data_IF_672909779819
#
_entry.id   IF_672909779819
#
_cell.length_a   1.000
_cell.length_b   1.000
_cell.length_c   1.000
_cell.angle_alpha   90.00
_cell.angle_beta   90.00
_cell.angle_gamma   90.00
#
_symmetry.space_group_name_H-M   'P 1'
#
loop_
_entity.id
_entity.type
_entity.pdbx_description
1 polymer ?
#
# COMPACT_ATOMS: atom_id res chain seq x y z
N UNK A 1 6.72 2.58 -21.41
CA UNK A 1 5.82 3.27 -21.12
C UNK A 1 5.73 4.22 -20.06
N UNK A 2 5.50 5.57 -19.96
CA UNK A 2 5.63 5.98 -18.28
C UNK A 2 5.07 5.52 -17.66
N UNK A 3 4.78 5.75 -16.38
CA UNK A 3 4.65 5.37 -14.74
C UNK A 3 3.13 6.75 -14.74
N UNK A 4 1.76 6.49 -14.17
CA UNK A 4 1.27 7.42 -13.05
C UNK A 4 0.86 6.25 -12.33
N UNK A 5 0.80 7.19 -11.06
CA UNK A 5 0.22 6.39 -9.68
C UNK A 5 -1.24 6.73 -9.56
N UNK A 6 -2.26 5.58 -8.55
CA UNK A 6 -3.38 6.53 -8.40
C UNK A 6 -3.33 5.73 -6.69
N UNK A 7 -3.49 6.83 -5.95
CA UNK A 7 -3.56 6.19 -4.57
C UNK A 7 -5.02 6.14 -4.00
N UNK A 8 -5.81 5.20 -3.88
CA UNK A 8 -6.99 5.09 -3.50
C UNK A 8 -7.24 5.84 -1.45
N UNK A 9 -7.77 6.45 -1.62
CA UNK A 9 -7.47 7.26 0.43
C UNK A 9 -8.95 7.98 0.29
N UNK A 10 -10.02 7.43 0.18
CA UNK A 10 -11.54 8.46 -0.17
C UNK A 10 -12.33 7.45 1.33
N UNK A 11 -11.46 6.28 1.62
CA UNK A 11 -12.14 5.23 2.90
C UNK A 11 -12.25 6.14 4.35
N UNK A 12 -13.91 6.12 4.74
CA UNK A 12 -14.13 6.50 5.78
C UNK A 12 -13.37 6.31 6.92
N UNK A 13 -12.98 5.29 7.16
CA UNK A 13 -11.85 4.81 8.03
C UNK A 13 -12.87 4.52 9.70
N UNK A 14 -14.51 4.29 9.44
CA UNK A 14 -15.15 4.39 10.61
C UNK A 14 -14.80 3.42 11.79
N UNK A 15 -14.13 2.17 11.25
CA UNK A 15 -13.46 1.23 12.27
C UNK A 15 -11.87 1.81 13.44
N UNK A 16 -11.39 3.09 12.74
CA UNK A 16 -10.48 3.27 13.53
C UNK A 16 -10.78 4.27 14.76
N UNK A 17 -12.40 4.62 15.08
CA UNK A 17 -12.76 5.32 16.34
C UNK A 17 -11.90 6.22 16.49
N UNK A 18 -11.84 7.26 15.64
CA UNK A 18 -10.79 8.34 15.41
C UNK A 18 -11.35 9.40 15.14
N UNK A 19 -11.42 10.57 15.19
CA UNK A 19 -11.89 11.82 14.50
C UNK A 19 -10.93 12.20 13.42
N UNK A 20 -9.23 11.60 13.74
CA UNK A 20 -8.54 11.65 12.54
C UNK A 20 -8.43 10.64 11.23
N UNK A 21 -8.68 11.12 9.95
CA UNK A 21 -8.94 10.41 8.96
C UNK A 21 -7.95 8.89 9.07
N UNK A 22 -8.49 7.99 8.57
CA UNK A 22 -7.91 6.83 8.77
C UNK A 22 -6.20 6.61 8.29
N UNK A 23 -6.17 7.35 6.85
CA UNK A 23 -4.81 7.33 6.51
C UNK A 23 -3.85 8.69 6.59
N UNK A 24 -4.34 9.40 7.68
CA UNK A 24 -3.43 9.86 8.86
C UNK A 24 -3.17 9.61 9.72
N UNK A 25 -3.41 8.64 10.49
CA UNK A 25 -3.02 7.64 11.30
C UNK A 25 -1.63 7.01 11.38
N UNK A 26 -0.96 8.05 12.64
CA UNK A 26 0.86 8.00 12.61
C UNK A 26 1.66 6.35 12.52
N UNK A 27 1.88 5.99 11.80
CA UNK A 27 2.93 4.45 11.74
C UNK A 27 4.08 4.94 11.71
N UNK A 28 4.72 4.58 12.86
CA UNK A 28 6.66 5.43 13.29
C UNK A 28 6.29 7.30 13.19
N UNK A 29 5.20 8.05 13.56
CA UNK A 29 5.43 9.32 13.41
C UNK A 29 4.90 9.76 12.26
N UNK A 30 4.85 9.20 11.22
CA UNK A 30 4.58 9.72 9.64
C UNK A 30 3.01 9.08 9.47
N UNK A 31 2.04 9.73 8.75
CA UNK A 31 0.89 9.45 8.44
C UNK A 31 0.80 7.90 7.57
N UNK A 32 -0.30 7.10 7.29
CA UNK A 32 -0.38 5.75 6.60
C UNK A 32 0.19 6.10 5.30
N UNK A 33 -1.04 7.54 4.74
CA UNK A 33 -0.68 8.03 3.43
C UNK A 33 0.41 8.10 2.71
N UNK A 34 1.17 9.37 3.66
CA UNK A 34 2.95 9.20 3.73
C UNK A 34 3.67 7.97 3.28
N UNK A 35 3.84 7.02 4.02
CA UNK A 35 4.45 5.72 3.72
C UNK A 35 4.15 5.44 2.48
N UNK A 36 2.85 5.27 1.74
CA UNK A 36 2.52 4.61 0.60
C UNK A 36 3.01 5.99 -0.92
N UNK A 37 2.69 7.10 -0.79
CA UNK A 37 3.35 8.54 -1.44
C UNK A 37 4.89 8.20 -1.63
N UNK A 38 5.25 7.70 -0.55
CA UNK A 38 7.15 7.60 -0.49
C UNK A 38 7.45 6.81 -0.99
N UNK A 39 6.70 5.08 -1.18
CA UNK A 39 7.23 4.05 -1.82
C UNK A 39 6.97 4.25 -3.33
N UNK A 40 5.87 4.87 -3.81
CA UNK A 40 5.48 5.32 -4.95
C UNK A 40 6.53 6.23 -5.53
N UNK A 41 6.83 7.00 -4.90
CA UNK A 41 7.95 8.23 -5.62
C UNK A 41 9.00 7.65 -6.03
N UNK A 42 9.31 6.31 -4.86
CA UNK A 42 10.56 5.21 -5.72
C UNK A 42 10.71 4.75 -6.72
N UNK A 43 9.56 4.81 -7.63
CA UNK A 43 9.11 4.71 -8.93
C UNK A 43 9.61 5.32 -10.01
N UNK A 44 9.89 6.10 -9.64
CA UNK A 44 10.12 7.88 -10.40
C UNK A 44 8.93 7.58 -11.34
N UNK A 45 7.46 8.13 -10.68
CA UNK A 45 6.40 7.94 -11.50
C UNK A 45 6.74 9.51 -12.38
N UNK A 46 5.26 9.51 -13.37
CA UNK A 46 5.26 10.99 -14.06
C UNK A 46 4.56 11.62 -13.35
N UNK A 47 3.43 11.27 -12.43
CA UNK A 47 2.13 11.95 -11.75
C UNK A 47 1.86 10.89 -10.76
N UNK A 48 1.73 10.86 -9.38
CA UNK A 48 0.85 10.29 -8.54
C UNK A 48 -0.30 11.38 -8.16
N UNK A 49 -1.29 10.61 -8.48
CA UNK A 49 -2.63 10.76 -7.94
C UNK A 49 -3.63 10.59 -6.69
N UNK A 50 -4.00 10.86 -5.65
CA UNK A 50 -4.13 11.05 -4.35
C UNK A 50 -5.95 10.84 -4.88
N UNK A 51 -6.28 10.16 -4.75
CA UNK A 51 -8.19 9.85 -4.70
C UNK A 51 -8.79 10.32 -3.28
N UNK A 52 -9.24 11.27 -2.51
CA UNK A 52 -9.99 11.60 -1.53
C UNK A 52 -10.99 11.26 -1.29
N UNK A 53 -12.21 11.62 -0.24
CA UNK A 53 -13.43 12.03 0.10
C UNK A 53 -13.36 12.92 0.91
N UNK A 54 -14.23 11.75 2.00
CA UNK A 54 -14.67 12.26 3.62
C UNK A 54 -13.52 12.88 4.12
N UNK A 55 -13.54 13.90 4.54
CA UNK A 55 -12.28 14.66 5.63
C UNK A 55 -11.08 14.89 4.54
N UNK A 56 -11.46 15.17 3.37
CA UNK A 56 -10.19 15.48 2.49
C UNK A 56 -9.29 16.83 2.55
N UNK A 57 -9.82 17.71 3.18
CA UNK A 57 -9.66 19.06 3.85
C UNK A 57 -8.55 19.19 4.64
N UNK A 58 -8.73 17.93 5.72
CA UNK A 58 -7.27 17.70 6.51
C UNK A 58 -6.86 16.98 6.17
N UNK A 59 -6.80 15.93 5.02
CA UNK A 59 -5.71 14.97 4.29
C UNK A 59 -4.65 15.97 3.87
N UNK A 60 -5.47 16.65 2.66
CA UNK A 60 -4.36 17.90 1.64
C UNK A 60 -3.89 18.57 2.60
N UNK A 61 -4.61 19.62 3.18
CA UNK A 61 -3.99 19.83 4.60
C UNK A 61 -2.47 19.09 5.70
N UNK A 62 -2.69 17.83 5.90
CA UNK A 62 -1.77 17.56 6.66
C UNK A 62 -0.59 16.86 5.57
N UNK A 63 -0.66 16.57 4.09
CA UNK A 63 0.11 16.42 3.34
C UNK A 63 0.65 17.78 1.96
N UNK A 64 0.03 18.97 2.70
CA UNK A 64 -0.12 19.94 1.26
C UNK A 64 1.15 19.76 0.84
N UNK A 65 3.10 19.67 1.74
CA UNK A 65 4.44 19.64 1.05
C UNK A 65 4.14 18.62 -0.33
N UNK A 66 3.51 17.69 -0.33
CA UNK A 66 4.12 16.42 -0.95
C UNK A 66 3.18 16.64 -2.17
N UNK A 67 4.35 16.78 -3.31
CA UNK A 67 4.06 16.82 -4.55
C UNK A 67 3.06 15.80 -5.77
N UNK A 68 1.73 15.49 -5.36
CA UNK A 68 0.89 14.86 -5.58
C UNK A 68 -0.47 15.45 -6.33
N UNK A 69 -0.83 15.13 -7.23
CA UNK A 69 -2.41 15.42 -7.57
C UNK A 69 -3.25 14.94 -6.84
N UNK A 70 -4.57 16.00 -5.70
CA UNK A 70 -5.88 15.83 -5.22
C UNK A 70 -6.67 15.34 -6.33
N UNK A 71 -7.45 14.56 -6.39
CA UNK A 71 -8.40 14.19 -6.84
C UNK A 71 -9.93 13.67 -6.17
N UNK A 72 -10.78 14.83 -5.76
CA UNK A 72 -11.71 14.46 -5.72
C UNK A 72 -12.97 13.30 -5.85
N UNK A 73 -13.51 12.14 -4.79
CA UNK A 73 -14.29 11.21 -5.52
C UNK A 73 -15.59 11.47 -4.50
N UNK A 74 -16.51 11.98 -5.39
CA UNK A 74 -18.21 12.48 -4.25
C UNK A 74 -18.97 12.02 -5.35
N UNK A 75 -20.14 11.56 -5.39
CA UNK A 75 -19.83 10.77 -4.28
C UNK A 75 -19.33 9.14 -4.13
N UNK A 76 -19.11 8.61 -2.77
CA UNK A 76 -18.15 7.34 -2.46
C UNK A 76 -19.26 6.31 -3.38
N UNK A 77 -18.82 5.84 -4.68
CA UNK A 77 -19.15 4.70 -5.16
C UNK A 77 -18.67 3.07 -5.19
N UNK A 78 -18.14 3.20 -4.77
CA UNK A 78 -16.62 2.17 -4.60
C UNK A 78 -15.49 2.36 -5.53
N UNK A 79 -14.11 1.32 -5.07
CA UNK A 79 -13.33 1.41 -5.45
C UNK A 79 -12.98 1.75 -6.88
N UNK A 80 -13.67 1.26 -8.06
CA UNK A 80 -13.92 1.43 -9.44
C UNK A 80 -13.98 2.58 -10.06
N UNK A 81 -15.41 3.19 -9.19
CA UNK A 81 -15.62 4.51 -9.31
C UNK A 81 -14.60 5.64 -8.94
N UNK A 82 -13.58 5.44 -8.21
CA UNK A 82 -12.52 6.16 -7.17
C UNK A 82 -11.42 5.98 -8.57
N UNK A 83 -11.12 5.24 -8.95
CA UNK A 83 -9.90 5.18 -10.01
C UNK A 83 -10.63 5.80 -11.14
N UNK A 84 -11.92 5.56 -11.61
CA UNK A 84 -12.75 6.89 -12.34
C UNK A 84 -12.32 8.27 -12.64
N UNK A 85 -12.49 8.80 -11.24
CA UNK A 85 -12.43 10.11 -11.10
C UNK A 85 -10.59 10.60 -11.21
N UNK A 86 -9.56 9.36 -11.32
CA UNK A 86 -8.00 9.78 -12.10
C UNK A 86 -7.97 9.84 -13.30
N UNK A 87 -8.56 8.87 -13.75
CA UNK A 87 -8.40 8.75 -15.19
C UNK A 87 -8.28 9.79 -16.62
N UNK A 88 -9.26 10.85 -15.78
CA UNK A 88 -8.91 12.03 -16.71
C UNK A 88 -7.86 13.06 -17.06
N UNK A 89 -7.03 12.35 -15.97
CA UNK A 89 -5.48 13.16 -15.76
C UNK A 89 -4.45 12.62 -16.37
N UNK A 90 -4.82 11.50 -16.97
CA UNK A 90 -3.95 10.24 -16.75
C UNK A 90 -3.92 9.99 -18.38
N UNK A 91 -2.73 10.14 -19.16
CA UNK A 91 -2.56 9.89 -20.58
C UNK A 91 -2.77 8.36 -21.17
N UNK A 92 -3.44 7.87 -22.14
CA UNK A 92 -3.42 6.60 -22.76
C UNK A 92 -2.28 5.60 -22.58
N UNK A 93 -1.27 6.11 -22.97
CA UNK A 93 0.54 5.69 -23.36
C UNK A 93 0.85 5.49 -21.86
N UNK A 94 0.22 5.47 -20.69
CA UNK A 94 0.61 5.48 -19.41
C UNK A 94 0.30 4.33 -19.29
N UNK A 95 1.45 3.68 -18.05
CA UNK A 95 0.47 2.29 -16.92
C UNK A 95 0.16 2.96 -16.04
N UNK A 96 -0.84 2.42 -15.49
CA UNK A 96 -1.58 2.98 -13.97
C UNK A 96 -1.13 1.81 -13.26
N UNK A 97 -0.24 2.61 -11.89
CA UNK A 97 0.08 1.84 -10.54
C UNK A 97 -1.37 2.25 -9.92
N UNK A 98 -2.05 1.08 -9.11
CA UNK A 98 -3.22 1.42 -8.34
C UNK A 98 -2.61 1.06 -7.10
N UNK A 99 -3.29 1.68 -5.72
CA UNK A 99 -2.54 1.32 -4.52
C UNK A 99 -3.44 2.02 -3.66
N UNK A 100 -3.34 1.40 -2.11
CA UNK A 100 -4.16 2.07 -1.23
C UNK A 100 -3.47 2.66 -0.10
N UNK A 101 -3.76 3.88 0.56
CA UNK A 101 -3.31 4.70 0.93
C UNK A 101 -3.24 4.21 2.78
N UNK A 102 -3.84 3.11 2.95
CA UNK A 102 -3.80 2.18 4.15
C UNK A 102 -2.72 0.94 4.18
N UNK A 103 -2.33 1.10 3.02
CA UNK A 103 -1.23 -0.33 3.04
C UNK A 103 0.43 0.52 3.66
N UNK A 104 0.37 0.48 3.95
CA UNK A 104 1.81 1.36 4.02
C UNK A 104 2.99 0.85 3.91
N UNK A 105 2.99 -0.73 4.35
CA UNK A 105 4.41 -1.80 4.23
C UNK A 105 4.78 -1.98 2.99
N UNK A 106 4.55 -2.05 1.94
CA UNK A 106 4.82 -2.24 0.65
C UNK A 106 5.85 -1.12 0.05
N UNK A 107 6.63 -2.43 -0.55
CA UNK A 107 8.15 -2.03 -0.43
C UNK A 107 7.82 -1.61 -2.11
N UNK A 108 9.18 -0.34 -2.58
CA UNK A 108 8.92 -0.23 -3.88
C UNK A 108 9.55 -1.35 -4.51
N UNK A 109 10.20 -1.92 -4.17
CA UNK A 109 10.79 -3.18 -4.69
C UNK A 109 9.76 -4.85 -5.35
N UNK A 110 8.47 -4.51 -4.73
CA UNK A 110 7.13 -5.19 -4.98
C UNK A 110 6.67 -4.62 -6.05
N UNK A 111 6.15 -3.67 -5.56
CA UNK A 111 5.60 -1.95 -6.49
C UNK A 111 6.45 -2.31 -8.15
N UNK A 112 7.67 -2.42 -8.14
CA UNK A 112 8.02 -2.40 -8.89
C UNK A 112 8.38 -3.43 -9.84
N UNK A 113 8.61 -5.22 -9.09
CA UNK A 113 8.01 -6.56 -9.82
C UNK A 113 6.87 -6.59 -10.08
N UNK A 114 5.86 -5.69 -9.54
CA UNK A 114 4.17 -5.84 -9.97
C UNK A 114 4.44 -5.08 -11.58
N UNK A 115 5.12 -4.19 -11.58
CA UNK A 115 4.52 -3.20 -12.59
C UNK A 115 5.40 -3.79 -14.18
N UNK A 116 6.26 -4.57 -13.36
CA UNK A 116 7.16 -5.21 -15.07
C UNK A 116 6.10 -6.74 -14.99
N UNK A 117 5.56 -7.52 -14.55
CA UNK A 117 5.20 -8.47 -14.67
C UNK A 117 3.87 -8.49 -15.52
N UNK A 118 3.36 -7.22 -15.23
CA UNK A 118 2.36 -7.16 -16.70
C UNK A 118 3.45 -6.79 -18.03
N UNK A 119 2.45 -7.85 -18.72
CA UNK A 119 3.05 -8.01 -19.84
C UNK A 119 2.77 -6.15 -20.68
N UNK A 120 3.59 -5.62 -21.97
CA UNK A 120 3.22 -4.10 -22.31
C UNK A 120 1.76 -3.91 -22.23
N UNK A 121 0.41 -4.91 -22.75
CA UNK A 121 -0.65 -4.48 -22.55
C UNK A 121 -1.92 -5.40 -21.85
N UNK A 122 -0.76 -6.08 -21.08
CA UNK A 122 -1.20 -6.84 -20.12
C UNK A 122 -1.98 -6.17 -18.61
N UNK A 123 -2.29 -7.04 -17.42
CA UNK A 123 -3.00 -6.76 -16.26
C UNK A 123 -2.11 -7.30 -15.25
N UNK A 124 -1.25 -6.79 -14.13
CA UNK A 124 -0.61 -7.60 -12.90
C UNK A 124 -1.69 -7.06 -11.87
N UNK A 125 -1.98 -7.80 -11.08
CA UNK A 125 -2.77 -7.78 -9.81
C UNK A 125 -1.38 -8.28 -8.77
N UNK A 126 -1.16 -7.59 -7.62
CA UNK A 126 -0.35 -8.48 -6.47
C UNK A 126 -1.67 -8.99 -5.48
N UNK A 127 -1.14 -10.53 -5.39
CA UNK A 127 -1.75 -11.31 -4.60
C UNK A 127 -0.91 -11.27 -3.55
N UNK A 128 -1.66 -12.50 -2.32
CA UNK A 128 -0.73 -13.11 -1.36
C UNK A 128 -1.54 -14.21 -0.44
N UNK A 129 -0.84 -15.19 0.00
CA UNK A 129 -1.71 -16.09 0.75
C UNK A 129 -1.95 -16.27 2.16
N UNK A 130 -2.83 -15.98 2.29
CA UNK A 130 -3.39 -15.89 3.36
C UNK A 130 -3.58 -17.26 4.50
N UNK A 131 -3.58 -17.12 6.10
CA UNK A 131 -4.11 -17.89 7.18
C UNK A 131 -5.71 -18.06 7.04
N UNK A 132 -5.93 -16.61 7.68
CA UNK A 132 -7.44 -15.97 7.30
C UNK A 132 -7.71 -15.21 6.68
N UNK A 133 -8.01 -15.73 5.45
CA UNK A 133 -8.32 -14.74 3.81
C UNK A 133 -10.14 -14.02 4.33
N UNK A 134 -10.47 -14.09 5.42
CA UNK A 134 -11.80 -13.27 5.46
C UNK A 134 -11.87 -11.92 5.40
N UNK A 135 -12.67 -11.42 4.70
CA UNK A 135 -13.17 -9.91 4.31
C UNK A 135 -12.45 -9.45 3.10
N UNK A 136 -10.95 -10.47 2.35
CA UNK A 136 -10.92 -9.72 1.06
C UNK A 136 -11.26 -10.38 -0.08
N UNK A 137 -10.92 -10.08 -0.93
CA UNK A 137 -11.27 -10.73 -2.46
C UNK A 137 -10.60 -12.25 -2.58
N UNK A 138 -11.14 -12.99 -3.23
CA UNK A 138 -10.55 -14.06 -3.71
C UNK A 138 -9.80 -13.98 -5.02
N UNK A 139 -8.61 -14.71 -5.66
CA UNK A 139 -8.11 -14.76 -6.76
C UNK A 139 -8.42 -16.14 -7.05
N UNK A 140 -9.54 -16.21 -8.32
CA UNK A 140 -10.12 -17.28 -8.83
C UNK A 140 -9.25 -17.55 -9.85
N UNK A 141 -8.63 -18.86 -10.30
CA UNK A 141 -7.75 -19.54 -11.41
C UNK A 141 -8.38 -20.73 -11.88
N UNK A 142 -8.31 -20.69 -13.58
CA UNK A 142 -8.68 -21.75 -14.24
C UNK A 142 -7.98 -23.17 -14.10
N UNK A 143 -8.17 -23.95 -14.41
CA UNK A 143 -7.32 -25.30 -14.81
C UNK A 143 -5.98 -24.99 -15.34
N UNK A 144 -5.51 -24.21 -15.53
CA UNK A 144 -4.48 -24.09 -16.02
C UNK A 144 -3.45 -23.08 -15.07
N UNK A 145 -4.15 -22.69 -14.28
CA UNK A 145 -3.55 -21.82 -12.79
C UNK A 145 -3.71 -20.26 -13.41
N UNK A 146 -4.15 -19.78 -14.34
CA UNK A 146 -4.05 -18.39 -14.51
C UNK A 146 -5.39 -17.80 -14.07
N UNK A 147 -4.85 -16.69 -13.64
CA UNK A 147 -6.07 -15.86 -12.90
C UNK A 147 -7.46 -15.66 -13.97
N UNK A 148 -8.69 -15.96 -13.28
CA UNK A 148 -10.21 -15.74 -14.14
C UNK A 148 -10.80 -14.22 -13.57
N UNK A 149 -10.97 -14.20 -12.45
CA UNK A 149 -11.63 -13.51 -11.46
C UNK A 149 -10.87 -12.75 -10.49
N UNK A 150 -11.60 -11.97 -9.58
CA UNK A 150 -11.40 -11.49 -8.42
C UNK A 150 -13.23 -11.83 -7.76
N UNK A 151 -13.43 -12.38 -6.77
CA UNK A 151 -14.50 -12.21 -6.22
C UNK A 151 -14.48 -12.04 -4.56
N UNK A 152 -15.26 -10.86 -4.53
CA UNK A 152 -15.05 -10.08 -3.24
C UNK A 152 -15.45 -11.33 -1.91
N UNK A 153 -15.01 -11.32 -0.97
CA UNK A 153 -15.66 -12.04 0.09
C UNK A 153 -17.44 -12.11 0.15
N UNK A 154 -18.12 -11.06 -0.14
CA UNK A 154 -19.72 -10.98 0.39
C UNK A 154 -20.27 -11.47 -0.73
N UNK A 155 -19.99 -11.93 -1.91
CA UNK A 155 -20.23 -12.20 -2.85
C UNK A 155 -19.54 -13.59 -3.57
N UNK A 156 -19.14 -14.32 -2.75
CA UNK A 156 -17.93 -15.41 -3.06
C UNK A 156 -18.80 -16.46 -2.27
N UNK A 157 -18.85 -17.51 -3.54
CA UNK A 157 -19.71 -19.34 -2.94
C UNK A 157 -18.66 -20.16 -1.70
N UNK A 158 -19.56 -20.86 -1.04
CA UNK A 158 -18.85 -21.41 -0.24
C UNK A 158 -17.52 -22.08 -0.65
N UNK A 159 -17.57 -22.65 -1.59
CA UNK A 159 -15.94 -22.94 -2.50
C UNK A 159 -15.18 -21.91 -2.99
N UNK A 160 -15.42 -21.06 -2.98
CA UNK A 160 -14.58 -19.91 -3.12
C UNK A 160 -13.76 -19.20 -2.31
N UNK A 161 -14.82 -18.93 -0.78
CA UNK A 161 -14.50 -18.93 0.31
C UNK A 161 -12.64 -19.51 0.68
N UNK A 162 -12.86 -20.95 0.72
CA UNK A 162 -11.64 -21.88 1.24
C UNK A 162 -10.83 -21.82 0.25
N UNK A 163 -10.47 -20.38 -0.85
CA UNK A 163 -9.25 -19.93 -1.32
C UNK A 163 -8.75 -19.17 -0.34
N UNK A 164 -7.25 -19.62 -0.21
CA UNK A 164 -6.34 -18.94 0.68
C UNK A 164 -5.55 -18.03 0.04
N UNK A 165 -5.61 -18.17 -1.16
CA UNK A 165 -5.19 -16.19 -1.88
C UNK A 165 -5.98 -15.63 -2.72
N UNK A 166 -5.62 -14.05 -2.04
CA UNK A 166 -6.28 -12.96 -1.74
C UNK A 166 -6.27 -11.91 -2.83
N UNK A 167 -6.75 -11.27 -2.89
CA UNK A 167 -6.26 -9.47 -3.82
C UNK A 167 -5.95 -9.06 -3.00
N UNK A 168 -4.75 -8.21 -2.92
CA UNK A 168 -4.51 -7.11 -2.28
C UNK A 168 -4.83 -5.79 -2.54
N UNK A 169 -5.55 -5.47 -3.70
CA UNK A 169 -5.98 -4.30 -4.35
C UNK A 169 -5.15 -3.96 -5.16
N UNK A 170 -3.88 -3.92 -4.89
CA UNK A 170 -2.34 -3.62 -5.90
C UNK A 170 -2.51 -4.31 -6.82
N UNK A 171 -2.31 -3.27 -7.96
CA UNK A 171 -2.78 -3.59 -9.58
C UNK A 171 -1.98 -2.55 -10.44
N UNK A 172 -1.13 -3.22 -11.43
CA UNK A 172 -0.98 -2.21 -12.59
C UNK A 172 -1.14 -2.76 -14.18
N UNK A 173 -1.99 -1.80 -14.40
CA UNK A 173 -2.50 -1.74 -15.94
C UNK A 173 -2.42 -0.98 -16.74
N UNK A 174 -2.71 -0.89 -18.22
CA UNK A 174 -2.31 0.07 -19.04
C UNK A 174 -3.34 0.67 -18.99
N UNK A 175 -3.07 2.21 -18.81
CA UNK A 175 -4.55 3.08 -18.80
C UNK A 175 -5.16 3.34 -19.90
N UNK A 176 -5.05 3.14 -21.27
CA UNK A 176 -5.92 2.90 -22.28
C UNK A 176 -7.06 1.60 -22.02
N UNK A 177 -5.93 0.60 -21.53
CA UNK A 177 -7.50 -0.65 -21.14
C UNK A 177 -8.14 -0.06 -19.69
N UNK A 178 -7.31 0.18 -18.87
CA UNK A 178 -8.19 0.45 -17.39
C UNK A 178 -9.01 1.53 -17.84
N UNK A 179 -9.12 2.61 -18.64
CA UNK A 179 -10.75 3.53 -19.01
C UNK A 179 -11.90 2.80 -19.62
N UNK A 180 -11.21 1.87 -20.52
CA UNK A 180 -12.28 0.89 -21.17
C UNK A 180 -13.12 0.27 -20.61
N UNK A 181 -12.52 -0.40 -19.51
CA UNK A 181 -13.05 -1.02 -18.18
C UNK A 181 -13.64 -0.77 -17.57
N UNK A 182 -13.25 0.36 -16.72
CA UNK A 182 -13.80 0.96 -16.04
C UNK A 182 -15.15 1.39 -16.67
N UNK A 183 -15.22 1.81 -17.39
CA UNK A 183 -16.66 2.37 -18.18
C UNK A 183 -17.75 1.24 -18.94
N UNK A 184 -17.06 0.10 -17.95
CA UNK A 184 -17.98 -1.06 -18.03
C UNK A 184 -18.66 -1.78 -16.94
N UNK A 185 -18.05 -0.94 -16.08
CA UNK A 185 -18.19 -1.45 -14.58
C UNK A 185 -19.84 -1.48 -13.86
N UNK A 186 -20.21 -1.88 -13.78
CA UNK A 186 -21.86 -2.28 -12.75
C UNK A 186 -21.81 -2.28 -11.17
N UNK A 187 -22.74 -2.03 -10.51
CA UNK A 187 -22.86 -1.84 -9.25
C UNK A 187 -23.85 -3.04 -8.87
N UNK A 188 -24.18 -3.81 -9.75
CA UNK A 188 -25.31 -5.19 -9.49
C UNK A 188 -24.22 -6.12 -8.33
N UNK A 189 -23.81 -6.08 -7.20
CA UNK A 189 -23.57 -6.56 -6.48
C UNK A 189 -23.93 -6.56 -4.85
N UNK A 190 -23.29 -7.22 -3.74
CA UNK A 190 -24.01 -7.22 -2.38
C UNK A 190 -23.71 -6.05 -1.69
N UNK A 191 -22.92 -5.22 -2.18
CA UNK A 191 -22.26 -3.66 -1.78
C UNK A 191 -23.64 -2.81 -2.61
N UNK A 192 -23.27 -2.52 -3.98
CA UNK A 192 -23.98 -1.90 -4.89
C UNK A 192 -23.09 -0.96 -5.14
N UNK A 193 -21.54 -1.21 -5.22
CA UNK A 193 -20.46 -0.84 -5.54
C UNK A 193 -19.75 -0.89 -7.00
N UNK A 194 -19.43 0.12 -7.62
CA UNK A 194 -18.80 0.05 -8.74
C UNK A 194 -16.74 -0.69 -8.09
N UNK A 195 -17.11 -2.02 -8.38
CA UNK A 195 -15.98 -3.08 -7.97
C UNK A 195 -14.58 -2.53 -9.11
N UNK A 196 -13.58 -2.07 -8.39
CA UNK A 196 -12.28 -2.25 -9.52
C UNK A 196 -12.15 -3.66 -9.80
N UNK A 197 -12.19 -4.48 -8.86
CA UNK A 197 -12.13 -6.18 -8.89
C UNK A 197 -12.53 -6.64 -10.25
N UNK A 198 -13.61 -6.36 -10.66
CA UNK A 198 -14.76 -6.58 -11.57
C UNK A 198 -13.57 -6.46 -13.46
N UNK A 199 -12.48 -5.26 -13.05
CA UNK A 199 -11.49 -5.11 -14.33
C UNK A 199 -10.99 -6.50 -14.50
N UNK A 200 -10.25 -7.70 -13.79
CA UNK A 200 -9.69 -8.78 -14.11
C UNK A 200 -10.70 -9.55 -14.83
N UNK A 201 -12.08 -9.96 -14.31
CA UNK A 201 -12.54 -10.35 -15.39
C UNK A 201 -12.95 -10.07 -16.47
N UNK A 202 -12.92 -8.51 -16.86
CA UNK A 202 -13.09 -8.30 -18.23
C UNK A 202 -11.91 -8.02 -18.85
N UNK A 203 -10.86 -7.97 -18.23
CA UNK A 203 -9.31 -8.28 -19.07
C UNK A 203 -9.34 -10.01 -19.58
N UNK A 204 -9.68 -10.84 -19.21
CA UNK A 204 -9.96 -12.29 -19.67
C UNK A 204 -10.58 -12.21 -20.71
N UNK A 205 -12.35 -11.67 -20.77
CA UNK A 205 -13.01 -11.46 -21.40
C UNK A 205 -12.67 -10.96 -22.95
N UNK A 206 -11.52 -10.18 -22.78
CA UNK A 206 -10.71 -9.29 -23.45
C UNK A 206 -9.63 -10.02 -24.36
N UNK A 207 -9.05 -11.20 -23.71
CA UNK A 207 -8.00 -12.15 -24.61
C UNK A 207 -6.70 -11.05 -23.51
N UNK A 208 -7.32 -10.77 -22.63
CA UNK A 208 -5.67 -9.89 -22.05
C UNK A 208 -5.31 -10.49 -21.23
N UNK A 209 -3.65 -11.04 -21.11
CA UNK A 209 -3.05 -11.49 -20.16
C UNK A 209 -2.89 -10.96 -19.08
N UNK A 210 -3.42 -11.44 -18.21
CA UNK A 210 -3.61 -11.38 -16.91
C UNK A 210 -2.58 -11.92 -15.34
N UNK A 211 -1.66 -11.55 -14.73
CA UNK A 211 -0.95 -12.21 -14.29
C UNK A 211 -0.67 -11.99 -12.77
N UNK A 212 -0.89 -12.83 -11.65
CA UNK A 212 -1.27 -12.42 -10.02
C UNK A 212 0.87 -12.26 -9.77
N UNK A 213 0.92 -11.31 -9.51
CA UNK A 213 2.53 -11.83 -8.56
C UNK A 213 2.21 -11.71 -6.54
N UNK A 214 2.88 -12.87 -6.26
CA UNK A 214 2.82 -13.38 -5.16
C UNK A 214 3.63 -12.23 -4.53
N UNK A 215 3.13 -11.60 -3.05
CA UNK A 215 3.69 -10.60 -2.29
C UNK A 215 5.00 -11.65 -1.62
N UNK A 216 5.64 -11.26 -0.66
CA UNK A 216 6.69 -12.23 -0.09
C UNK A 216 5.97 -12.17 1.41
N UNK A 217 5.36 -11.68 1.84
CA UNK A 217 4.42 -11.84 3.48
C UNK A 217 2.95 -10.54 3.27
N UNK A 218 2.52 -11.51 4.14
CA UNK A 218 0.88 -11.12 4.27
C UNK A 218 1.02 -9.40 5.18
N UNK A 219 2.15 -9.23 5.88
CA UNK A 219 2.09 -7.85 6.61
C UNK A 219 2.91 -7.09 5.80
N UNK A 220 3.02 -7.05 4.67
CA UNK A 220 3.59 -6.12 3.83
C UNK A 220 2.58 -5.68 2.74
N UNK A 221 1.25 -6.24 2.82
CA UNK A 221 0.18 -5.91 1.91
C UNK A 221 -1.30 -5.69 2.66
N UNK A 222 -0.79 -5.70 4.25
CA UNK A 222 -1.24 -5.49 4.95
C UNK A 222 -2.39 -3.87 4.92
N UNK A 223 -3.45 -4.24 4.99
CA UNK A 223 -4.45 -2.92 5.24
C UNK A 223 -5.15 -2.72 6.37
N UNK A 224 -4.42 -1.32 6.69
CA UNK A 224 -4.78 -0.83 8.54
C UNK A 224 -6.34 -0.15 8.52
N UNK A 225 -6.92 -1.28 9.00
CA UNK A 225 -8.70 -0.89 9.58
C UNK A 225 -9.15 -0.13 10.44
N UNK A 226 -8.22 -0.69 11.45
CA UNK A 226 -8.51 -0.23 13.01
C UNK A 226 -7.28 -0.38 14.09
N UNK A 227 -7.32 0.09 14.83
CA UNK A 227 -5.95 -0.13 15.99
C UNK A 227 -5.32 -1.31 16.36
N UNK A 228 -5.75 -2.24 15.98
CA UNK A 228 -4.95 -3.73 15.95
C UNK A 228 -4.33 -4.03 15.06
N UNK A 229 -4.73 -3.49 13.87
CA UNK A 229 -3.97 -3.56 12.78
C UNK A 229 -2.88 -2.86 12.38
N UNK A 230 -3.49 -1.53 13.07
CA UNK A 230 -2.47 -0.13 13.17
C UNK A 230 -1.04 -0.87 14.14
N UNK A 231 -1.06 -1.74 15.06
CA UNK A 231 -0.34 -1.95 15.94
C UNK A 231 0.43 -3.31 15.46
N UNK A 232 -0.12 -3.93 14.62
CA UNK A 232 0.63 -4.90 14.02
C UNK A 232 1.45 -4.74 12.64
N UNK A 233 1.08 -3.72 12.52
CA UNK A 233 2.05 -2.95 11.35
C UNK A 233 3.05 -2.31 11.59
N UNK A 234 2.73 -1.22 12.81
CA UNK A 234 3.87 -0.53 13.83
C UNK A 234 5.18 -1.39 13.87
N UNK A 235 4.44 -2.72 14.68
CA UNK A 235 5.16 -3.55 14.98
C UNK A 235 6.33 -4.53 14.28
N UNK A 236 5.67 -4.19 12.35
CA UNK A 236 6.31 -4.99 11.74
C UNK A 236 7.72 -4.06 11.13
N UNK A 237 7.06 -2.95 10.77
CA UNK A 237 7.97 -1.92 10.71
C UNK A 237 9.38 -1.49 11.24
N UNK A 238 8.86 -1.43 13.10
CA UNK A 238 9.93 -1.39 13.76
C UNK A 238 11.17 -2.93 13.57
N UNK A 239 10.70 -3.92 14.04
CA UNK A 239 11.39 -4.92 13.29
C UNK A 239 12.20 -4.66 12.06
N UNK A 240 11.31 -4.68 10.85
CA UNK A 240 12.51 -4.10 9.98
C UNK A 240 13.67 -2.77 9.89
N UNK A 241 12.88 -1.64 10.27
CA UNK A 241 13.83 -0.80 10.38
C UNK A 241 15.44 -1.39 11.34
N UNK A 242 15.23 -1.95 12.88
CA UNK A 242 16.21 -2.49 13.90
C UNK A 242 16.74 -3.67 12.66
N UNK A 243 15.99 -4.40 11.61
CA UNK A 243 17.00 -5.35 10.61
C UNK A 243 18.29 -4.36 10.00
N UNK A 244 17.09 -3.41 9.56
CA UNK A 244 18.48 -2.21 9.06
C UNK A 244 19.34 -1.90 9.51
N UNK A 245 19.22 -1.74 10.58
CA UNK A 245 20.48 -1.12 10.89
C UNK A 245 21.31 -1.85 11.39
N UNK A 246 21.20 -3.08 11.83
CA UNK A 246 21.63 -4.38 12.27
C UNK A 246 22.94 -4.80 10.57
N UNK A 247 22.03 -4.37 9.91
CA UNK A 247 22.75 -4.87 8.50
C UNK A 247 23.52 -3.70 7.68
N UNK A 248 23.67 -2.37 8.26
CA UNK A 248 24.23 -1.14 8.40
C UNK A 248 25.22 -1.20 8.96
N UNK A 249 25.59 -2.28 9.91
CA UNK A 249 26.62 -2.14 11.12
C UNK A 249 26.14 -1.84 12.72
N UNK A 250 25.23 -1.25 13.36
CA UNK A 250 24.49 -1.34 14.47
C UNK A 250 24.84 -2.91 15.19
N UNK A 251 25.24 -2.80 16.94
CA UNK A 251 24.76 -3.51 17.30
C UNK A 251 23.44 -3.23 18.28
N UNK A 252 22.45 -4.03 18.75
CA UNK A 252 21.63 -3.65 19.00
C UNK A 252 21.59 -4.75 20.30
N UNK A 253 21.09 -4.00 21.56
CA UNK A 253 20.97 -5.33 23.06
C UNK A 253 19.99 -6.16 22.68
N UNK A 254 18.85 -5.60 22.33
CA UNK A 254 17.70 -6.24 21.83
C UNK A 254 16.86 -5.21 20.72
N UNK A 255 16.56 -5.72 19.64
CA UNK A 255 15.85 -5.86 18.42
C UNK A 255 14.31 -5.79 18.56
N UNK A 256 13.68 -5.70 19.67
CA UNK A 256 12.55 -5.52 19.16
C UNK A 256 12.13 -4.51 20.21
N UNK A 257 13.33 -3.71 20.99
CA UNK A 257 13.06 -2.27 22.53
C UNK A 257 13.95 -1.42 21.35
N UNK A 258 14.37 -1.41 20.17
CA UNK A 258 13.86 -0.11 19.60
C UNK A 258 12.77 0.28 19.27
N UNK A 259 12.56 1.59 18.81
CA UNK A 259 11.78 2.36 18.05
C UNK A 259 12.47 3.23 17.12
N UNK A 260 12.33 3.62 15.93
CA UNK A 260 12.86 4.23 14.93
C UNK A 260 12.11 4.91 14.30
N UNK A 261 11.54 6.63 14.46
CA UNK A 261 10.26 6.97 14.15
C UNK A 261 11.00 8.14 12.95
N UNK A 262 11.94 7.79 11.90
CA UNK A 262 12.50 8.90 10.85
C UNK A 262 12.97 8.27 10.13
N UNK A 263 14.80 8.81 9.65
CA UNK A 263 15.98 8.52 9.08
C UNK A 263 16.96 8.34 10.40
N UNK A 264 17.87 7.68 10.22
CA UNK A 264 18.55 7.30 10.84
C UNK A 264 19.94 6.45 10.25
N UNK A 265 20.85 7.46 10.05
CA UNK A 265 22.48 6.89 9.67
C UNK A 265 23.29 6.29 10.67
N UNK A 266 23.58 5.08 10.54
CA UNK A 266 24.83 4.50 11.43
C UNK A 266 26.28 4.25 10.93
N UNK A 267 27.26 4.59 11.60
CA UNK A 267 28.96 4.34 11.42
C UNK A 267 28.76 2.84 11.51
N UNK A 268 29.92 2.09 11.56
CA UNK A 268 30.62 1.07 11.87
C UNK A 268 30.32 1.07 13.45
N UNK A 269 30.60 -0.15 13.93
CA UNK A 269 30.96 -0.77 15.27
C UNK A 269 29.95 0.44 16.58
N UNK A 270 29.00 0.76 15.72
CA UNK A 270 27.26 1.78 16.98
C UNK A 270 26.86 0.87 17.92
N UNK A 271 26.95 1.07 18.59
CA UNK A 271 26.15 0.02 19.85
C UNK A 271 25.24 0.85 20.55
N UNK A 272 23.78 0.28 20.35
CA UNK A 272 22.38 0.73 20.89
C UNK A 272 21.60 -0.13 21.97
N UNK A 273 21.41 0.67 23.10
CA UNK A 273 20.83 -0.39 24.32
C UNK A 273 19.47 -0.37 24.06
N UNK A 274 18.89 -1.26 24.75
CA UNK A 274 17.39 -0.99 25.14
C UNK A 274 16.32 -0.37 25.61
N UNK A 275 15.45 0.40 24.73
CA UNK A 275 14.52 0.97 24.91
C UNK A 275 14.84 2.40 24.55
N UNK A 276 15.20 2.51 23.57
CA UNK A 276 15.76 3.33 22.93
C UNK A 276 14.55 4.15 21.85
N UNK A 277 14.89 5.45 21.73
CA UNK A 277 14.18 5.71 20.61
C UNK A 277 15.00 6.46 19.52
N UNK A 278 14.70 6.35 18.56
CA UNK A 278 15.15 7.30 17.45
C UNK A 278 14.28 8.10 16.78
N UNK A 279 14.48 9.58 16.63
CA UNK A 279 13.26 10.32 15.57
C UNK A 279 13.58 11.10 14.95
N UNK A 280 13.06 11.43 13.83
CA UNK A 280 13.55 12.63 12.92
C UNK A 280 14.69 12.22 12.06
N UNK A 281 15.86 13.12 12.10
CA UNK A 281 16.98 12.70 11.45
C UNK A 281 18.11 12.18 12.19
N UNK A 282 18.53 11.18 12.70
CA UNK A 282 19.70 11.00 13.90
C UNK A 282 20.91 10.40 12.70
N UNK A 283 22.13 10.80 13.08
CA UNK A 283 23.42 10.02 12.64
C UNK A 283 24.36 9.68 13.69
N UNK A 284 24.90 8.85 14.03
CA UNK A 284 25.36 8.04 14.78
C UNK A 284 26.89 7.62 14.40
N UNK A 285 27.87 8.58 14.63
CA UNK A 285 29.28 7.97 13.76
C UNK A 285 29.68 6.84 14.18
N UNK A 286 31.12 6.71 13.80
CA UNK A 286 31.83 5.01 14.67
C UNK A 286 31.70 5.10 15.94
N UNK A 287 31.49 3.47 16.42
CA UNK A 287 31.86 3.43 17.98
C UNK A 287 31.02 4.17 18.94
N UNK A 288 29.78 4.73 18.28
CA UNK A 288 29.14 5.36 19.33
C UNK A 288 28.25 4.30 20.19
N UNK A 289 28.08 4.75 21.29
CA UNK A 289 27.06 3.80 22.42
C UNK A 289 26.27 4.60 22.84
N UNK A 290 25.06 3.89 22.60
CA UNK A 290 24.02 4.78 23.02
C UNK A 290 23.11 4.24 24.47
N UNK A 291 23.14 4.38 25.54
CA UNK A 291 22.50 3.79 27.02
C UNK A 291 21.37 3.21 26.61
N UNK A 292 20.68 2.88 27.93
CA UNK A 292 19.23 2.26 27.71
C UNK A 292 18.37 3.60 27.90
N UNK A 293 17.63 3.81 27.85
CA UNK A 293 16.03 4.44 27.83
C UNK A 293 16.53 5.90 27.47
N UNK A 294 17.49 6.27 26.21
CA UNK A 294 17.02 7.50 25.69
C UNK A 294 16.59 7.57 24.79
N UNK A 295 16.12 8.85 24.22
CA UNK A 295 15.23 9.62 23.75
C UNK A 295 16.11 10.97 22.21
N UNK A 296 16.55 10.18 21.18
CA UNK A 296 17.30 11.04 20.70
C UNK A 296 16.07 11.53 19.33
N UNK A 297 16.53 12.93 19.49
CA UNK A 297 16.00 13.76 18.38
C UNK A 297 16.91 14.68 17.15
N UNK A 298 17.32 14.43 16.10
CA UNK A 298 17.38 14.99 15.59
C UNK A 298 19.20 16.20 15.54
N UNK A 299 19.78 14.72 15.46
CA UNK A 299 21.07 14.92 15.93
C UNK A 299 21.94 13.84 15.70
N UNK A 300 23.68 14.49 15.53
CA UNK A 300 24.29 13.81 14.48
C UNK A 300 25.44 13.48 16.35
N UNK A 301 26.07 12.65 16.74
CA UNK A 301 27.04 12.10 17.22
C UNK A 301 27.94 11.77 16.91
#
# INVERSE_FOLDING_TARGET
>A
MQLSVVILAAGMGKRMKSELPKVLQPLAGTPLLKHVIDAARELSPAAIHVVFGHGGDQVQAALAQEAVQWVLQAPQLGTGHAVTQAMPSIPDDHRVLILYGDVPLTRAATLRGLVEAGAADGLAVLSVNMQDPSGYGRIVRDAAGRPTAIVEHKDATPAQLGIREINTGLMAVPARRLRAWLAGLRNDNAQGEYYLTDIVAAAVRDGVPVTAVLADSEVEVMGVNDKVQLAEVETALRRRRARELMLAGATLADPARIDIRGEVEVGPDVFIDINVVLSGKVKLGPRVKIGPNCFITDTEI
#
